data_IF_304479381294
#
_entry.id   IF_304479381294
#
_cell.length_a   1.000
_cell.length_b   1.000
_cell.length_c   1.000
_cell.angle_alpha   90.00
_cell.angle_beta   90.00
_cell.angle_gamma   90.00
#
_symmetry.space_group_name_H-M   'P 1'
#
loop_
_entity.id
_entity.type
_entity.pdbx_description
1 polymer ?
#
# COMPACT_ATOMS: atom_id res chain seq x y z
N UNK A 1 -27.22 -49.65 2.27
CA UNK A 1 -25.80 -48.30 1.63
C UNK A 1 -26.27 -47.46 2.77
N UNK A 2 -24.81 -46.77 3.71
CA UNK A 2 -24.99 -45.96 4.37
C UNK A 2 -25.03 -44.31 3.45
N UNK A 3 -25.76 -43.01 4.16
CA UNK A 3 -26.15 -41.89 4.02
C UNK A 3 -24.63 -41.39 3.43
N UNK A 4 -24.82 -40.33 2.62
CA UNK A 4 -23.68 -39.72 2.44
C UNK A 4 -23.21 -38.57 3.72
N UNK A 5 -21.76 -38.25 3.23
CA UNK A 5 -21.67 -36.88 4.36
C UNK A 5 -22.32 -35.76 4.18
N UNK A 6 -22.14 -35.01 5.44
CA UNK A 6 -23.02 -33.69 5.93
C UNK A 6 -22.33 -32.93 5.55
N UNK A 7 -21.60 -32.00 4.52
CA UNK A 7 -20.83 -30.86 4.06
C UNK A 7 -21.21 -29.85 5.12
N UNK A 8 -20.10 -29.10 5.25
CA UNK A 8 -20.11 -27.97 6.35
C UNK A 8 -20.51 -27.10 6.03
N UNK A 9 -22.11 -26.92 6.40
CA UNK A 9 -22.95 -25.39 5.85
C UNK A 9 -22.24 -23.74 6.48
N UNK A 10 -21.06 -24.70 6.80
CA UNK A 10 -20.63 -22.53 7.73
C UNK A 10 -19.80 -21.58 6.63
N UNK A 11 -19.11 -22.31 5.65
CA UNK A 11 -18.44 -21.59 4.61
C UNK A 11 -19.09 -20.77 3.41
N UNK A 12 -20.20 -20.71 3.19
CA UNK A 12 -20.93 -20.57 1.81
C UNK A 12 -21.46 -19.33 2.38
N UNK A 13 -21.72 -18.79 4.22
CA UNK A 13 -22.91 -18.10 4.39
C UNK A 13 -22.05 -16.28 4.19
N UNK A 14 -20.42 -16.05 4.08
CA UNK A 14 -19.95 -14.92 3.82
C UNK A 14 -19.94 -14.67 2.92
N UNK A 15 -19.70 -15.75 1.73
CA UNK A 15 -19.79 -15.51 0.37
C UNK A 15 -21.19 -14.97 -0.17
N UNK A 16 -22.50 -15.41 0.20
CA UNK A 16 -23.62 -15.32 -0.14
C UNK A 16 -24.28 -14.19 0.47
N UNK A 17 -23.36 -13.32 1.38
CA UNK A 17 -23.67 -12.02 2.04
C UNK A 17 -23.41 -10.77 0.99
N UNK A 18 -22.31 -11.54 0.16
CA UNK A 18 -21.53 -10.38 -0.56
C UNK A 18 -22.49 -10.77 -2.08
N UNK A 19 -22.55 -11.87 -2.28
CA UNK A 19 -23.25 -11.85 -3.81
C UNK A 19 -24.40 -11.36 -4.00
N UNK A 20 -25.18 -11.00 -2.62
CA UNK A 20 -26.59 -10.75 -2.31
C UNK A 20 -26.57 -8.78 -2.44
N UNK A 21 -25.34 -8.05 -1.98
CA UNK A 21 -25.62 -6.87 -1.93
C UNK A 21 -24.93 -6.57 -3.27
N UNK A 22 -24.46 -7.14 -3.91
CA UNK A 22 -24.07 -6.76 -5.34
C UNK A 22 -25.25 -6.56 -6.18
N UNK A 23 -26.32 -7.35 -5.63
CA UNK A 23 -26.96 -7.83 -6.74
C UNK A 23 -28.61 -6.43 -6.54
N UNK A 24 -27.85 -6.32 -5.46
CA UNK A 24 -29.16 -4.73 -4.92
C UNK A 24 -28.02 -3.52 -5.18
N UNK A 25 -27.18 -3.17 -5.50
CA UNK A 25 -26.23 -2.29 -6.48
C UNK A 25 -26.42 -2.52 -7.87
N UNK A 26 -26.47 -3.47 -8.58
CA UNK A 26 -26.68 -3.14 -10.19
C UNK A 26 -28.13 -2.51 -9.92
N UNK A 27 -29.30 -2.86 -9.12
CA UNK A 27 -30.59 -1.93 -9.49
C UNK A 27 -30.72 -0.31 -9.09
N UNK A 28 -30.05 -0.23 -7.81
CA UNK A 28 -29.18 1.36 -8.01
C UNK A 28 -28.52 2.07 -9.38
N UNK A 29 -27.84 1.50 -9.75
CA UNK A 29 -27.07 2.29 -10.97
C UNK A 29 -27.71 2.64 -12.31
N UNK A 30 -28.92 2.58 -12.58
CA UNK A 30 -30.06 2.78 -13.69
C UNK A 30 -29.93 4.32 -13.06
N UNK A 31 -29.87 5.33 -12.54
CA UNK A 31 -29.73 6.61 -12.03
C UNK A 31 -28.75 7.13 -11.79
N UNK A 32 -27.65 6.77 -12.13
CA UNK A 32 -25.99 7.78 -12.21
C UNK A 32 -26.52 9.25 -13.31
N UNK A 33 -26.17 10.16 -13.44
CA UNK A 33 -26.83 11.07 -14.55
C UNK A 33 -25.35 10.85 -14.94
N UNK A 34 -25.03 10.57 -16.20
CA UNK A 34 -24.04 10.81 -16.99
C UNK A 34 -23.11 11.48 -17.09
N UNK A 35 -22.04 10.17 -16.43
CA UNK A 35 -20.69 10.60 -16.53
C UNK A 35 -19.96 10.89 -18.20
N UNK A 36 -20.77 11.74 -18.77
CA UNK A 36 -19.88 12.81 -20.42
C UNK A 36 -18.63 13.77 -19.84
N UNK A 37 -18.00 12.75 -19.37
CA UNK A 37 -17.08 13.83 -19.81
C UNK A 37 -15.87 12.94 -19.38
N UNK A 38 -15.56 11.82 -19.22
CA UNK A 38 -14.07 10.72 -18.76
C UNK A 38 -13.14 11.81 -19.53
N UNK A 39 -12.35 12.33 -19.82
CA UNK A 39 -11.41 12.27 -21.37
C UNK A 39 -10.81 10.63 -20.92
N UNK A 40 -10.14 10.28 -22.16
CA UNK A 40 -9.57 9.24 -22.13
C UNK A 40 -8.58 8.78 -21.12
N UNK A 41 -8.39 7.23 -20.74
CA UNK A 41 -7.41 6.62 -19.97
C UNK A 41 -6.14 7.51 -19.53
N UNK A 42 -5.56 7.71 -20.79
CA UNK A 42 -4.24 8.51 -21.20
C UNK A 42 -4.28 9.84 -20.37
N UNK A 43 -5.37 10.67 -20.15
CA UNK A 43 -5.55 11.84 -19.74
C UNK A 43 -5.89 11.78 -17.91
N UNK A 44 -6.30 10.74 -18.05
CA UNK A 44 -6.19 10.61 -16.42
C UNK A 44 -5.16 10.38 -15.85
N UNK A 45 -4.08 9.03 -16.20
CA UNK A 45 -2.73 9.43 -16.28
C UNK A 45 -2.26 10.22 -16.33
N UNK A 46 -1.99 11.25 -17.08
CA UNK A 46 -1.58 12.11 -16.89
C UNK A 46 -2.10 13.66 -16.37
N UNK A 47 -2.94 13.43 -15.84
CA UNK A 47 -3.58 14.30 -14.71
C UNK A 47 -2.86 14.13 -13.53
N UNK A 48 -3.20 12.61 -13.26
CA UNK A 48 -3.43 12.59 -11.64
C UNK A 48 -1.60 11.94 -11.16
N UNK A 49 -0.89 11.53 -12.62
CA UNK A 49 0.62 11.73 -11.92
C UNK A 49 1.20 12.72 -11.72
N UNK A 50 1.58 13.69 -12.00
CA UNK A 50 1.85 14.81 -11.65
C UNK A 50 1.32 15.41 -10.59
N UNK A 51 0.11 15.09 -10.06
CA UNK A 51 -0.16 15.59 -8.96
C UNK A 51 0.09 15.02 -7.95
N UNK A 52 0.20 13.41 -8.51
CA UNK A 52 0.96 12.86 -6.89
C UNK A 52 2.45 12.99 -7.09
N UNK A 53 3.28 13.61 -7.70
CA UNK A 53 4.40 14.00 -7.50
C UNK A 53 4.49 15.48 -7.45
N UNK A 54 3.53 16.10 -7.42
CA UNK A 54 3.48 17.47 -6.95
C UNK A 54 2.98 17.42 -5.21
N UNK A 55 2.02 16.80 -4.96
CA UNK A 55 2.16 16.56 -3.86
C UNK A 55 2.89 16.11 -2.57
N UNK A 56 3.62 15.24 -3.54
CA UNK A 56 5.01 14.65 -2.63
C UNK A 56 5.89 15.39 -2.50
N UNK A 57 6.46 16.56 -3.87
CA UNK A 57 7.30 17.62 -3.67
C UNK A 57 7.08 18.71 -2.51
N UNK A 58 5.50 18.94 -2.72
CA UNK A 58 4.97 19.74 -1.33
C UNK A 58 5.12 19.63 -0.05
N UNK A 59 4.88 17.93 0.48
CA UNK A 59 4.64 17.25 1.48
C UNK A 59 6.39 17.21 2.12
N UNK A 60 7.30 16.91 0.91
CA UNK A 60 8.63 17.19 1.28
C UNK A 60 9.25 18.42 1.76
N UNK A 61 9.04 19.18 0.60
CA UNK A 61 9.41 20.96 1.33
C UNK A 61 8.17 21.30 2.51
N UNK A 62 7.57 21.04 2.96
CA UNK A 62 6.82 21.25 4.12
C UNK A 62 7.36 20.62 5.10
N UNK A 63 7.79 19.31 5.25
CA UNK A 63 8.42 18.01 6.67
C UNK A 63 9.59 17.73 6.46
N UNK A 64 10.39 17.82 5.77
CA UNK A 64 11.71 17.43 5.86
C UNK A 64 12.56 18.84 6.52
N UNK A 65 12.89 18.34 7.50
CA UNK A 65 14.30 18.95 8.02
C UNK A 65 14.99 18.89 7.86
N UNK A 66 15.95 20.22 7.38
CA UNK A 66 17.44 20.72 6.56
C UNK A 66 18.78 19.88 7.10
N UNK A 67 18.42 19.00 8.43
CA UNK A 67 19.15 18.14 8.91
C UNK A 67 19.62 16.61 8.47
N UNK A 68 18.53 15.88 7.39
CA UNK A 68 18.13 15.19 7.18
C UNK A 68 19.36 14.56 5.99
N UNK A 69 19.53 13.73 6.19
CA UNK A 69 20.86 13.27 4.56
C UNK A 69 19.62 13.14 3.69
N UNK A 70 20.41 13.80 2.30
CA UNK A 70 19.49 13.72 0.84
C UNK A 70 18.90 12.41 0.32
N UNK A 71 19.46 10.89 1.00
CA UNK A 71 19.21 10.02 0.22
C UNK A 71 18.46 9.47 0.87
N UNK A 72 17.89 9.65 2.39
CA UNK A 72 16.62 9.49 3.03
C UNK A 72 15.55 10.28 2.19
N UNK A 73 15.45 11.62 1.87
CA UNK A 73 14.48 12.25 1.50
C UNK A 73 14.22 11.62 -0.26
N UNK A 74 15.21 11.34 -0.84
CA UNK A 74 15.08 10.93 -2.29
C UNK A 74 13.91 9.33 -1.97
N UNK A 75 14.60 8.64 -0.69
CA UNK A 75 13.65 7.68 -0.97
C UNK A 75 12.39 7.17 -0.25
N UNK A 76 12.52 8.36 0.69
CA UNK A 76 10.98 8.79 0.81
C UNK A 76 9.99 9.24 0.34
N UNK A 77 10.66 10.43 -0.64
CA UNK A 77 9.97 10.85 -2.30
C UNK A 77 9.56 9.95 -2.54
N UNK A 78 10.18 9.40 -3.31
CA UNK A 78 9.49 7.80 -4.38
C UNK A 78 9.04 7.07 -3.87
N UNK A 79 8.61 7.12 -2.18
CA UNK A 79 8.23 5.97 -1.55
C UNK A 79 6.63 6.71 -1.56
N UNK A 80 6.24 8.03 -1.21
CA UNK A 80 5.15 8.73 -1.14
C UNK A 80 4.66 8.94 -2.67
N UNK A 81 5.43 8.91 -3.73
CA UNK A 81 5.39 9.09 -4.96
C UNK A 81 4.45 7.21 -5.30
N UNK A 82 5.18 6.37 -5.39
CA UNK A 82 4.68 5.06 -5.57
C UNK A 82 3.55 5.03 -4.97
N UNK A 83 3.26 5.19 -3.56
CA UNK A 83 1.98 5.15 -2.96
C UNK A 83 0.50 6.35 -3.12
N UNK A 84 1.26 7.05 -3.85
CA UNK A 84 0.22 8.14 -4.56
C UNK A 84 -0.52 7.68 -5.74
N UNK A 85 0.82 6.83 -6.55
CA UNK A 85 0.35 6.60 -7.71
C UNK A 85 -0.58 5.56 -8.01
N UNK A 86 -0.68 4.55 -6.68
CA UNK A 86 -1.80 3.46 -6.82
C UNK A 86 -3.49 4.37 -6.96
N UNK A 87 -3.24 5.17 -6.00
CA UNK A 87 -4.37 5.81 -6.38
C UNK A 87 -5.23 6.86 -7.46
N UNK A 88 -4.21 6.88 -8.01
CA UNK A 88 -4.37 7.28 -9.54
C UNK A 88 -4.35 6.26 -10.20
N UNK A 89 -4.23 5.15 -10.14
CA UNK A 89 -4.09 4.09 -10.82
C UNK A 89 -5.43 3.52 -10.95
N UNK A 90 -5.74 3.31 -9.53
CA UNK A 90 -7.32 2.60 -9.21
C UNK A 90 -8.38 3.19 -9.76
N UNK A 91 -8.61 4.54 -10.11
CA UNK A 91 -9.86 4.85 -11.17
C UNK A 91 -9.51 4.62 -12.74
N UNK A 92 -8.36 4.43 -12.57
CA UNK A 92 -8.19 4.04 -14.03
C UNK A 92 -8.47 2.49 -14.38
N UNK A 93 -7.93 1.40 -13.32
CA UNK A 93 -7.96 0.33 -13.63
C UNK A 93 -9.47 -0.07 -13.19
N UNK A 94 -10.79 0.47 -12.84
CA UNK A 94 -11.93 0.57 -12.59
C UNK A 94 -12.77 0.84 -14.00
N UNK A 95 -12.32 1.65 -14.58
CA UNK A 95 -12.55 2.36 -15.66
C UNK A 95 -12.58 1.06 -16.65
N UNK A 96 -11.14 0.54 -16.50
CA UNK A 96 -11.01 -0.49 -17.71
C UNK A 96 -11.76 -1.85 -17.42
N UNK A 97 -12.23 -2.03 -16.13
CA UNK A 97 -13.02 -3.34 -16.18
C UNK A 97 -14.63 -2.78 -16.13
N UNK A 98 -15.32 -1.55 -15.99
CA UNK A 98 -16.73 -1.58 -16.25
C UNK A 98 -16.80 -0.63 -17.57
N UNK A 99 -16.09 -0.42 -18.68
CA UNK A 99 -16.09 -0.74 -19.99
C UNK A 99 -16.75 -2.11 -20.17
N UNK A 100 -17.65 -1.95 -21.01
CA UNK A 100 -18.44 -3.17 -21.26
C UNK A 100 -17.37 -3.66 -22.17
N UNK A 101 -16.78 -4.90 -22.47
CA UNK A 101 -15.90 -5.83 -23.86
C UNK A 101 -16.59 -5.48 -24.70
N UNK A 102 -17.33 -4.92 -25.84
CA UNK A 102 -17.73 -5.53 -26.91
C UNK A 102 -18.80 -4.72 -27.25
N UNK A 103 -19.40 -3.65 -27.09
CA UNK A 103 -19.97 -2.45 -27.91
C UNK A 103 -19.75 -1.76 -28.30
N UNK A 104 -19.08 -1.36 -29.49
CA UNK A 104 -19.49 -0.17 -30.61
C UNK A 104 -18.48 0.88 -29.55
N UNK A 105 -17.27 1.11 -29.58
CA UNK A 105 -16.28 2.11 -30.28
C UNK A 105 -14.91 2.19 -31.12
N UNK A 106 -15.36 1.62 -32.66
CA UNK A 106 -14.42 1.67 -33.52
C UNK A 106 -13.61 3.08 -33.65
N UNK A 107 -12.38 3.07 -32.59
CA UNK A 107 -11.60 4.25 -32.49
C UNK A 107 -10.30 3.60 -31.88
N UNK A 108 -9.12 3.03 -32.81
CA UNK A 108 -7.66 2.74 -32.81
C UNK A 108 -6.71 3.37 -31.48
N UNK A 109 -7.52 4.84 -30.97
CA UNK A 109 -6.96 5.23 -29.44
C UNK A 109 -7.85 4.33 -28.09
N UNK A 110 -8.30 3.91 -28.70
CA UNK A 110 -8.85 3.18 -27.00
C UNK A 110 -8.17 1.65 -26.99
N UNK A 111 -7.42 1.22 -27.62
CA UNK A 111 -6.71 -0.05 -27.38
C UNK A 111 -5.21 0.18 -26.45
N UNK A 112 -4.17 1.18 -27.10
CA UNK A 112 -3.33 1.44 -26.76
C UNK A 112 -3.40 2.14 -25.04
N UNK A 113 -4.31 2.36 -24.32
CA UNK A 113 -4.67 2.99 -23.35
C UNK A 113 -4.44 2.02 -22.17
N UNK A 114 -5.31 0.66 -22.78
CA UNK A 114 -5.26 -0.30 -21.39
C UNK A 114 -3.98 -1.67 -21.68
N UNK A 115 -3.74 -1.19 -22.75
CA UNK A 115 -1.63 -1.73 -23.10
C UNK A 115 -1.11 -1.12 -22.19
N UNK A 116 -0.90 -0.16 -21.44
CA UNK A 116 -0.27 0.62 -20.59
C UNK A 116 -0.48 0.62 -19.46
N UNK A 117 -1.64 -0.22 -18.48
CA UNK A 117 -2.04 -0.35 -17.13
C UNK A 117 -1.15 -1.75 -16.61
N UNK A 118 -0.89 -2.68 -17.42
CA UNK A 118 -0.32 -3.96 -17.03
C UNK A 118 1.33 -3.63 -17.02
N UNK A 119 2.29 -2.90 -17.80
CA UNK A 119 3.21 -2.67 -17.02
C UNK A 119 3.41 -1.28 -16.05
N UNK A 120 2.12 -0.58 -16.16
CA UNK A 120 2.49 0.88 -15.04
C UNK A 120 2.27 -0.10 -13.47
N UNK A 121 1.36 -0.82 -13.47
CA UNK A 121 0.70 -1.55 -12.51
C UNK A 121 2.08 -2.57 -11.76
N UNK A 122 2.25 -3.22 -13.00
CA UNK A 122 3.93 -3.86 -12.87
C UNK A 122 5.07 -2.92 -12.32
N UNK A 123 4.74 -2.14 -12.61
CA UNK A 123 6.41 -1.26 -12.84
C UNK A 123 5.92 -0.46 -10.38
N UNK A 124 4.86 0.00 -10.71
CA UNK A 124 4.60 0.08 -9.30
C UNK A 124 4.47 -0.85 -8.28
N UNK A 125 3.83 -2.04 -8.59
CA UNK A 125 4.22 -3.44 -7.94
C UNK A 125 5.40 -3.50 -7.57
N UNK A 126 6.69 -3.85 -8.65
CA UNK A 126 7.93 -3.78 -7.94
C UNK A 126 9.17 -2.71 -7.64
N UNK A 127 8.73 -1.65 -7.86
CA UNK A 127 9.24 -0.58 -6.76
C UNK A 127 8.46 -0.66 -5.96
N UNK A 128 7.40 -0.65 -5.18
CA UNK A 128 7.14 -1.36 -4.15
C UNK A 128 7.43 -2.33 -3.30
N UNK A 129 7.75 -3.27 -4.08
CA UNK A 129 8.25 -4.39 -3.41
C UNK A 129 9.87 -4.19 -3.02
N UNK A 130 10.69 -3.77 -4.08
CA UNK A 130 12.04 -3.59 -3.72
C UNK A 130 12.30 -2.36 -2.93
N UNK A 131 11.42 -1.05 -2.83
CA UNK A 131 11.41 -0.02 -1.84
C UNK A 131 11.07 -1.21 -0.41
N UNK A 132 9.83 -1.86 0.04
CA UNK A 132 9.82 -2.46 1.50
C UNK A 132 10.88 -3.24 1.90
N UNK A 133 11.41 -4.23 0.57
CA UNK A 133 11.95 -5.48 1.22
C UNK A 133 13.71 -4.65 1.27
N UNK A 134 14.02 -4.27 0.30
CA UNK A 134 15.06 -3.88 0.63
C UNK A 134 15.64 -2.00 0.91
N UNK A 135 15.08 -1.26 0.02
CA UNK A 135 15.80 -0.09 0.52
C UNK A 135 15.54 0.71 1.84
N UNK A 136 14.18 1.12 1.93
CA UNK A 136 13.68 1.18 2.93
C UNK A 136 14.47 0.68 4.91
N UNK A 137 14.43 -0.48 4.67
CA UNK A 137 15.39 -1.14 5.90
C UNK A 137 16.39 -0.87 5.74
N UNK A 138 17.44 -0.76 4.54
CA UNK A 138 18.95 -0.39 4.46
C UNK A 138 18.94 1.26 5.05
N UNK A 139 17.83 1.88 4.19
CA UNK A 139 18.05 3.40 4.35
C UNK A 139 17.78 3.80 5.99
N UNK A 140 16.80 2.85 6.43
CA UNK A 140 17.00 3.24 8.29
C UNK A 140 17.92 2.43 8.78
N UNK A 141 18.32 1.14 8.61
CA UNK A 141 19.59 0.83 9.16
C UNK A 141 21.15 1.75 9.12
N UNK A 142 21.49 2.26 7.62
CA UNK A 142 22.27 3.04 7.54
C UNK A 142 21.98 4.69 7.93
N UNK A 143 21.25 5.22 8.47
CA UNK A 143 20.98 6.13 9.17
C UNK A 143 20.99 6.38 10.85
N UNK A 144 20.73 4.97 11.16
CA UNK A 144 20.84 4.62 12.96
C UNK A 144 22.26 4.29 12.99
N UNK A 145 23.29 4.04 11.84
CA UNK A 145 24.43 3.42 12.26
C UNK A 145 25.20 4.54 13.02
N UNK A 146 25.80 4.58 14.24
CA UNK A 146 26.39 5.38 14.50
C UNK A 146 28.10 6.01 14.61
N UNK A 147 28.56 5.09 12.85
CA UNK A 147 30.07 5.06 12.64
C UNK A 147 30.17 6.44 12.49
N UNK A 148 31.02 6.36 11.87
CA UNK A 148 31.58 8.47 11.22
C UNK A 148 31.89 7.54 9.41
N UNK A 149 32.61 6.91 9.22
CA UNK A 149 32.54 6.66 7.79
C UNK A 149 31.93 5.61 7.11
N UNK A 150 31.21 6.25 5.71
CA UNK A 150 30.18 5.34 5.04
C UNK A 150 30.59 4.12 4.54
N UNK A 151 31.65 3.78 4.45
CA UNK A 151 31.83 2.24 3.98
C UNK A 151 32.10 1.30 5.38
N UNK A 152 32.14 1.53 6.83
CA UNK A 152 31.37 1.12 7.75
C UNK A 152 29.99 1.29 8.17
N UNK A 153 29.40 2.53 7.99
CA UNK A 153 28.09 2.39 7.97
C UNK A 153 27.45 1.33 7.03
N UNK A 154 27.53 1.14 5.66
CA UNK A 154 26.99 0.16 4.68
C UNK A 154 27.39 -1.56 5.20
N UNK A 155 28.53 -1.40 6.00
CA UNK A 155 28.42 -3.11 6.54
C UNK A 155 27.91 -2.71 7.57
N UNK A 156 27.47 -2.27 8.28
CA UNK A 156 26.80 -2.30 9.66
C UNK A 156 25.06 -2.57 9.27
N UNK A 157 25.33 -1.74 8.11
CA UNK A 157 23.40 -2.00 8.11
C UNK A 157 23.01 -2.95 7.41
N UNK A 158 24.18 -3.65 6.62
CA UNK A 158 23.85 -4.94 5.70
C UNK A 158 24.09 -6.18 6.90
N UNK A 159 24.64 -5.54 7.86
CA UNK A 159 24.62 -6.77 8.85
C UNK A 159 23.27 -6.85 9.76
N UNK A 160 22.78 -5.72 10.13
CA UNK A 160 21.24 -5.61 10.69
C UNK A 160 20.56 -5.74 10.09
N UNK A 161 20.40 -5.51 8.71
CA UNK A 161 18.91 -5.94 7.84
C UNK A 161 19.58 -7.38 7.36
N UNK A 162 21.05 -8.12 7.56
CA UNK A 162 20.26 -9.54 7.82
C UNK A 162 19.76 -10.43 8.77
N UNK A 163 19.92 -9.65 9.77
CA UNK A 163 19.27 -10.22 10.97
C UNK A 163 18.05 -10.03 11.23
N UNK A 164 17.66 -9.08 10.39
CA UNK A 164 16.15 -8.72 10.40
C UNK A 164 15.13 -10.05 9.07
N UNK A 165 16.08 -10.52 8.31
CA UNK A 165 15.75 -11.47 7.09
C UNK A 165 15.85 -12.54 7.99
N UNK A 166 16.68 -13.26 8.98
CA UNK A 166 16.95 -14.13 9.93
C UNK A 166 15.85 -13.99 10.88
N UNK A 167 15.31 -12.72 11.45
CA UNK A 167 13.97 -13.25 12.53
C UNK A 167 12.54 -13.58 11.42
N UNK A 168 12.62 -13.08 10.22
CA UNK A 168 11.69 -12.92 9.14
C UNK A 168 11.66 -14.36 8.88
N UNK A 169 12.55 -14.90 8.62
CA UNK A 169 13.14 -16.11 8.50
C UNK A 169 12.06 -17.23 9.63
N UNK A 170 13.01 -17.15 10.39
CA UNK A 170 12.38 -17.68 11.68
C UNK A 170 10.47 -17.67 11.91
N UNK A 171 9.68 -16.75 11.64
CA UNK A 171 8.46 -16.57 12.00
C UNK A 171 7.98 -17.49 10.38
N UNK A 172 8.43 -17.39 9.42
CA UNK A 172 7.96 -18.13 8.17
C UNK A 172 8.18 -19.10 8.39
N UNK A 173 9.18 -19.78 8.86
CA UNK A 173 9.51 -21.49 9.34
C UNK A 173 8.36 -21.60 10.39
N UNK A 174 8.39 -21.18 11.38
CA UNK A 174 7.33 -21.66 11.71
C UNK A 174 5.92 -21.60 11.36
N UNK A 175 5.60 -20.60 10.51
CA UNK A 175 4.05 -20.20 9.83
C UNK A 175 4.18 -22.11 9.22
N UNK A 176 5.36 -22.51 8.38
CA UNK A 176 5.59 -23.66 7.51
C UNK A 176 5.20 -24.55 8.32
N UNK A 177 6.05 -24.56 9.41
CA UNK A 177 5.79 -25.94 10.37
C UNK A 177 4.44 -26.45 10.72
N UNK A 178 3.68 -25.17 11.23
CA UNK A 178 2.44 -25.08 11.42
C UNK A 178 0.74 -25.63 10.17
N UNK A 179 1.83 -25.41 8.92
CA UNK A 179 0.96 -25.90 7.72
C UNK A 179 1.54 -27.50 7.60
N UNK A 180 3.14 -28.02 7.93
CA UNK A 180 3.21 -29.44 7.34
C UNK A 180 2.07 -29.82 8.56
N UNK A 181 2.53 -29.43 9.91
CA UNK A 181 1.50 -30.07 11.01
C UNK A 181 0.13 -30.40 11.09
N UNK A 182 -0.92 -29.52 10.21
CA UNK A 182 -1.82 -29.88 9.41
C UNK A 182 -2.63 -30.47 8.25
N UNK A 183 -1.16 -31.37 7.76
CA UNK A 183 -1.16 -32.28 6.64
C UNK A 183 -1.81 -31.75 5.58
N UNK A 184 -1.81 -30.68 4.73
CA UNK A 184 -2.24 -29.89 3.68
C UNK A 184 -1.02 -28.86 2.88
N UNK A 185 0.58 -29.66 2.91
CA UNK A 185 1.51 -29.39 2.72
C UNK A 185 1.04 -29.31 0.95
N UNK A 186 0.97 -27.68 0.31
CA UNK A 186 0.85 -27.87 -1.17
C UNK A 186 1.70 -26.37 -1.40
N UNK A 187 2.14 -26.28 -2.60
CA UNK A 187 2.62 -24.96 -3.16
C UNK A 187 1.47 -24.08 -2.99
N UNK A 188 0.13 -24.18 -3.37
CA UNK A 188 -0.95 -23.17 -3.35
C UNK A 188 -1.73 -22.74 -1.82
N UNK A 189 -1.07 -23.92 -0.55
CA UNK A 189 -1.58 -23.50 0.55
C UNK A 189 -0.21 -22.48 1.43
N UNK A 190 1.45 -22.85 0.68
CA UNK A 190 2.14 -22.26 0.99
C UNK A 190 1.81 -20.85 0.57
N UNK A 191 1.45 -20.39 -1.19
CA UNK A 191 1.45 -19.08 -1.56
C UNK A 191 0.09 -18.71 -1.06
N UNK A 192 -1.04 -19.67 -0.35
CA UNK A 192 -2.15 -18.83 0.47
C UNK A 192 -1.69 -18.21 1.31
N UNK A 193 -0.60 -18.95 2.79
CA UNK A 193 -0.33 -18.81 4.17
C UNK A 193 0.64 -17.22 3.52
N UNK A 194 1.09 -16.72 2.90
CA UNK A 194 2.15 -15.85 2.17
C UNK A 194 1.29 -15.03 2.11
N UNK A 195 0.10 -14.99 1.43
CA UNK A 195 -0.94 -13.80 1.15
C UNK A 195 -1.54 -13.56 2.23
N UNK A 196 -1.95 -14.62 2.96
CA UNK A 196 -2.46 -13.97 4.34
C UNK A 196 -1.69 -13.41 6.13
N UNK A 197 -0.45 -13.98 5.67
CA UNK A 197 0.71 -13.08 6.53
C UNK A 197 0.76 -11.86 5.87
N UNK A 198 0.95 -12.00 4.67
CA UNK A 198 1.42 -10.20 4.79
C UNK A 198 0.05 -9.36 4.67
N UNK A 199 -1.13 -9.71 4.19
CA UNK A 199 -2.40 -8.95 4.67
C UNK A 199 -2.55 -8.81 5.86
N UNK A 200 -2.10 -10.19 7.17
CA UNK A 200 -1.95 -10.03 8.53
C UNK A 200 -1.84 -8.86 9.15
N UNK A 201 0.06 -8.87 8.71
CA UNK A 201 0.78 -7.91 8.87
C UNK A 201 0.54 -6.33 8.24
N UNK A 202 0.11 -6.35 6.99
CA UNK A 202 -0.10 -4.51 6.79
C UNK A 202 -1.48 -4.57 7.49
N UNK A 203 -2.17 -4.89 7.81
CA UNK A 203 -3.35 -4.34 8.72
C UNK A 203 -2.92 -3.94 10.63
N UNK A 204 -2.28 -5.10 11.07
CA UNK A 204 -1.50 -4.80 12.38
C UNK A 204 -1.06 -3.28 11.89
N UNK A 205 -0.08 -2.95 11.09
CA UNK A 205 0.69 -1.96 10.91
C UNK A 205 -0.52 -0.55 10.63
N UNK A 206 -1.13 -1.20 9.65
CA UNK A 206 -2.55 0.01 9.33
C UNK A 206 -2.91 0.15 10.96
N UNK A 207 -3.10 -0.33 11.85
CA UNK A 207 -4.12 -0.51 13.04
C UNK A 207 -3.55 0.18 13.82
N UNK A 208 -2.26 -0.20 13.99
CA UNK A 208 -1.61 0.68 14.94
C UNK A 208 -1.21 2.22 14.63
N UNK A 209 -0.81 2.39 13.66
CA UNK A 209 -0.45 3.73 13.09
C UNK A 209 -1.52 4.63 12.78
N UNK A 210 -2.79 3.77 12.77
CA UNK A 210 -4.20 4.17 12.50
C UNK A 210 -4.24 5.11 14.45
N UNK A 211 -4.69 4.12 15.47
CA UNK A 211 -4.75 4.11 16.93
C UNK A 211 -3.88 4.84 17.49
N UNK A 212 -2.46 5.18 16.87
CA UNK A 212 -1.52 6.46 17.36
C UNK A 212 -1.73 7.51 16.70
N UNK A 213 -2.43 7.52 15.56
CA UNK A 213 -2.81 8.97 14.91
C UNK A 213 -4.00 9.85 15.50
N UNK A 214 -4.73 8.68 16.28
CA UNK A 214 -6.08 9.21 16.22
C UNK A 214 -6.17 10.10 17.83
N UNK A 215 -5.12 9.06 18.69
CA UNK A 215 -4.81 9.66 20.18
C UNK A 215 -3.97 11.05 20.20
N UNK A 216 -3.05 11.18 19.39
CA UNK A 216 -1.69 12.04 19.42
C UNK A 216 -2.30 13.73 18.27
N UNK A 217 -3.15 13.15 17.95
CA UNK A 217 -3.47 14.80 17.13
C UNK A 217 -4.34 15.59 17.94
N UNK A 218 -5.42 14.45 18.56
CA UNK A 218 -6.17 15.64 19.40
C UNK A 218 -5.27 16.13 21.00
N UNK A 219 -4.23 15.35 21.31
CA UNK A 219 -3.42 16.01 22.29
C UNK A 219 -2.83 16.83 21.87
N UNK A 220 -2.38 16.93 20.42
CA UNK A 220 -1.05 17.84 19.87
C UNK A 220 -2.28 19.20 20.15
N UNK A 221 -3.40 18.93 19.36
CA UNK A 221 -4.12 20.43 19.51
C UNK A 221 -4.31 20.92 20.72
N UNK A 222 -4.62 19.91 21.69
CA UNK A 222 -4.89 20.76 23.26
C UNK A 222 -3.96 21.35 23.48
N UNK A 223 -2.55 20.67 23.39
CA UNK A 223 -1.40 21.22 23.82
C UNK A 223 -0.87 22.21 23.34
N UNK A 224 -1.34 22.54 22.14
CA UNK A 224 -0.92 23.55 21.51
C UNK A 224 -1.79 25.06 21.68
N UNK A 225 -2.86 24.80 22.13
CA UNK A 225 -4.37 25.52 21.98
C UNK A 225 -3.63 26.24 24.02
N UNK A 226 -2.98 25.31 24.78
CA UNK A 226 -2.65 26.26 26.08
C UNK A 226 -2.15 27.34 25.63
N UNK A 227 -2.11 28.50 26.66
CA UNK A 227 -1.68 29.55 26.53
C UNK A 227 -0.31 29.86 27.18
N UNK A 228 0.15 28.63 28.20
CA UNK A 228 1.44 28.46 28.51
C UNK A 228 2.57 28.40 27.74
N UNK A 229 2.08 26.99 26.63
CA UNK A 229 2.63 27.01 25.22
C UNK A 229 3.10 27.90 24.51
N UNK A 230 2.07 28.86 24.35
CA UNK A 230 2.53 30.37 23.39
C UNK A 230 2.83 30.87 23.77
N UNK A 231 3.66 31.24 25.44
CA UNK A 231 4.08 32.37 25.83
C UNK A 231 5.39 31.99 25.60
N UNK A 232 5.99 30.48 25.99
CA UNK A 232 7.61 29.94 25.80
C UNK A 232 8.26 30.40 24.35
N UNK A 233 6.99 30.59 23.69
CA UNK A 233 7.81 30.73 21.78
C UNK A 233 7.40 31.69 21.53
N UNK A 234 6.43 32.59 22.60
CA UNK A 234 6.86 34.36 22.27
C UNK A 234 8.00 35.15 23.03
N UNK A 235 8.64 33.96 23.63
CA UNK A 235 9.69 34.75 24.44
C UNK A 235 11.28 34.10 24.14
N UNK A 236 10.90 33.61 22.84
CA UNK A 236 12.38 32.65 22.06
C UNK A 236 12.70 33.35 21.42
N UNK A 237 12.73 34.58 20.95
CA UNK A 237 13.57 35.62 20.57
C UNK A 237 14.19 36.85 21.16
#
# INVERSE_FOLDING_TARGET
APPPPRQSRVACGVFSFWHHDLAQLEGLGAAAPTLAMTPGLSLTLMVLSPAALLVTVALLWYYSSRSVGWASILVTGYTWFCALSVLALLPADLQATLSPSGAAQEGEEGQGDVSLLAPLWSTVYWSMFVLTWALLPFVQMYADSGFFTAGARCRDSLKQNLSLYAAIGVVGALGVLLLVLSGEFSVGSLMGLAMAAANAFGLVIALTALGYGLVELPRGIWRRAGVESRKKWAFRD
#
